data_IF_553458334133
#
_entry.id   IF_553458334133
#
_cell.length_a   1.000
_cell.length_b   1.000
_cell.length_c   1.000
_cell.angle_alpha   90.00
_cell.angle_beta   90.00
_cell.angle_gamma   90.00
#
_symmetry.space_group_name_H-M   'P 1'
#
loop_
_entity.id
_entity.type
_entity.pdbx_description
1 polymer ?
#
# COMPACT_ATOMS: atom_id res chain seq x y z
N UNK A 1 -23.23 3.06 14.32
CA UNK A 1 -22.55 2.22 14.34
C UNK A 1 -22.09 1.39 13.13
N UNK A 2 -22.15 1.41 12.22
CA UNK A 2 -21.63 -0.11 11.51
C UNK A 2 -20.20 -0.52 11.79
N UNK A 3 -21.08 -2.40 12.09
CA UNK A 3 -19.96 -3.40 12.43
C UNK A 3 -19.28 -3.94 10.81
N UNK A 4 -18.17 -3.21 10.60
CA UNK A 4 -17.46 -3.95 9.81
C UNK A 4 -17.18 -5.42 9.49
N UNK A 5 -18.15 -6.15 8.77
CA UNK A 5 -18.58 -7.63 8.65
C UNK A 5 -17.14 -8.30 8.87
N UNK A 6 -16.56 -8.89 9.58
CA UNK A 6 -15.34 -9.53 10.09
C UNK A 6 -14.57 -10.20 8.73
N UNK A 7 -13.40 -10.17 8.09
CA UNK A 7 -13.32 -10.56 6.90
C UNK A 7 -13.60 -12.09 6.85
N UNK A 8 -13.87 -12.87 5.97
CA UNK A 8 -13.72 -14.17 5.67
C UNK A 8 -12.45 -14.80 5.42
N UNK A 9 -12.27 -15.39 6.54
CA UNK A 9 -10.71 -15.85 6.17
C UNK A 9 -11.20 -17.18 5.84
N UNK A 10 -9.94 -18.00 4.60
CA UNK A 10 -9.73 -19.06 4.02
C UNK A 10 -9.07 -19.51 4.23
N UNK A 11 -8.78 -21.35 4.60
CA UNK A 11 -7.16 -21.74 4.80
C UNK A 11 -7.26 -22.84 3.46
N UNK A 12 -5.99 -22.84 2.97
CA UNK A 12 -6.19 -24.06 1.65
C UNK A 12 -4.55 -24.19 2.10
N UNK A 13 -4.39 -25.66 1.59
CA UNK A 13 -2.64 -25.95 1.37
C UNK A 13 -1.80 -25.18 1.35
N UNK A 14 -1.83 -23.91 0.64
CA UNK A 14 -1.07 -22.70 0.30
C UNK A 14 -1.08 -22.26 1.44
N UNK A 15 -1.61 -21.59 2.26
CA UNK A 15 -1.24 -20.66 3.73
C UNK A 15 -2.74 -19.75 4.05
N UNK A 16 -2.74 -19.35 4.57
CA UNK A 16 -3.94 -18.39 5.70
C UNK A 16 -3.98 -17.10 4.02
N UNK A 17 -5.30 -16.90 4.18
CA UNK A 17 -5.80 -16.03 2.97
C UNK A 17 -6.81 -15.04 3.52
N UNK A 18 -6.85 -14.02 3.01
CA UNK A 18 -7.74 -12.86 3.55
C UNK A 18 -8.26 -11.62 2.75
N UNK A 19 -9.46 -11.76 2.55
CA UNK A 19 -10.48 -10.86 1.18
C UNK A 19 -10.07 -9.68 1.75
N UNK A 20 -9.64 -8.50 1.37
CA UNK A 20 -9.42 -6.93 1.53
C UNK A 20 -10.46 -6.00 1.19
N UNK A 21 -11.49 -5.70 1.41
CA UNK A 21 -12.23 -4.60 1.40
C UNK A 21 -12.75 -4.48 0.13
N UNK A 22 -13.78 -5.05 -0.45
CA UNK A 22 -14.33 -5.66 -1.80
C UNK A 22 -13.16 -5.38 -2.92
N UNK A 23 -12.27 -5.69 -2.76
CA UNK A 23 -11.24 -6.51 -3.54
C UNK A 23 -11.55 -8.02 -4.42
N UNK A 24 -10.83 -8.18 -5.19
CA UNK A 24 -11.63 -9.68 -6.00
C UNK A 24 -10.38 -10.40 -5.49
N UNK A 25 -9.37 -9.71 -4.88
CA UNK A 25 -7.96 -10.68 -4.98
C UNK A 25 -7.70 -11.15 -3.37
N UNK A 26 -7.36 -12.46 -3.11
CA UNK A 26 -6.58 -12.95 -1.73
C UNK A 26 -5.12 -12.67 -1.44
N UNK A 27 -5.14 -11.72 -0.59
CA UNK A 27 -3.88 -11.93 0.02
C UNK A 27 -3.27 -12.91 1.29
N UNK A 28 -1.88 -13.06 1.09
CA UNK A 28 -1.37 -14.60 2.07
C UNK A 28 -1.17 -13.71 3.53
N UNK A 29 -1.75 -14.20 4.82
CA UNK A 29 -1.22 -13.72 6.00
C UNK A 29 0.15 -14.33 6.33
N UNK A 30 0.76 -13.83 7.36
CA UNK A 30 1.82 -14.49 7.56
C UNK A 30 1.70 -16.14 8.14
N UNK A 31 2.75 -16.37 7.93
CA UNK A 31 2.65 -17.86 8.39
C UNK A 31 3.07 -18.26 9.90
N UNK A 32 3.44 -17.18 10.38
CA UNK A 32 3.52 -17.37 12.17
C UNK A 32 2.48 -17.83 12.60
N UNK A 33 2.19 -18.83 13.82
CA UNK A 33 0.73 -18.82 14.17
C UNK A 33 0.19 -17.45 15.13
N UNK A 34 -0.79 -17.47 15.29
CA UNK A 34 -1.52 -15.84 16.06
C UNK A 34 -1.20 -14.50 14.88
N UNK A 35 -0.49 -14.64 13.95
CA UNK A 35 -0.20 -13.04 13.44
C UNK A 35 -1.10 -13.16 12.40
N UNK A 36 -1.79 -12.09 12.38
CA UNK A 36 -2.70 -11.76 11.08
C UNK A 36 -2.71 -11.10 10.34
N UNK A 37 -1.26 -10.19 10.44
CA UNK A 37 -0.73 -9.49 9.58
C UNK A 37 -0.20 -9.77 8.13
N UNK A 38 -0.09 -9.06 7.22
CA UNK A 38 -0.18 -9.80 5.87
C UNK A 38 1.08 -9.85 5.59
N UNK A 39 1.87 -10.91 4.51
CA UNK A 39 2.85 -11.48 4.87
C UNK A 39 3.30 -10.32 3.03
N UNK A 40 4.57 -10.13 3.30
CA UNK A 40 5.30 -9.50 2.30
C UNK A 40 6.42 -9.98 1.56
N UNK A 41 7.25 -10.82 2.52
CA UNK A 41 8.70 -11.42 1.51
C UNK A 41 8.42 -12.82 2.64
N UNK A 42 8.81 -14.25 1.52
CA UNK A 42 8.89 -15.23 2.17
C UNK A 42 7.08 -15.84 2.54
N UNK A 43 6.18 -15.38 2.79
CA UNK A 43 5.03 -15.52 3.37
C UNK A 43 5.18 -15.03 5.22
N UNK A 44 6.22 -14.22 5.58
CA UNK A 44 6.37 -13.40 6.65
C UNK A 44 5.69 -12.43 5.94
N UNK A 45 5.45 -11.68 7.43
CA UNK A 45 5.43 -9.79 7.64
C UNK A 45 6.73 -9.77 8.05
N UNK A 46 6.54 -7.70 8.14
CA UNK A 46 7.64 -7.14 7.91
C UNK A 46 8.31 -7.60 9.40
N UNK A 47 8.06 -7.48 10.04
CA UNK A 47 8.05 -7.70 11.71
C UNK A 47 8.72 -9.44 12.06
N UNK A 48 8.31 -10.54 11.09
CA UNK A 48 8.63 -11.70 12.03
C UNK A 48 9.97 -11.94 10.65
N UNK A 49 10.02 -11.36 9.17
CA UNK A 49 10.95 -11.27 8.24
C UNK A 49 12.18 -10.19 8.86
N UNK A 50 12.25 -9.48 9.75
CA UNK A 50 13.32 -8.53 10.39
C UNK A 50 14.04 -9.71 11.92
N UNK A 51 12.85 -10.21 12.35
CA UNK A 51 13.59 -10.72 13.44
C UNK A 51 14.28 -12.28 13.13
N UNK A 52 13.75 -12.96 12.25
CA UNK A 52 14.37 -13.91 11.66
C UNK A 52 15.80 -13.58 10.74
N UNK A 53 15.59 -12.09 10.43
CA UNK A 53 16.95 -11.93 9.48
C UNK A 53 17.73 -11.73 10.70
N UNK A 54 17.94 -11.27 11.89
CA UNK A 54 18.48 -10.67 12.51
C UNK A 54 19.20 -12.04 13.58
N UNK A 55 18.01 -12.90 13.78
CA UNK A 55 18.52 -14.39 14.33
C UNK A 55 19.62 -14.83 13.29
N UNK A 56 19.57 -14.87 12.06
CA UNK A 56 20.19 -15.12 10.97
C UNK A 56 21.62 -14.84 11.00
N UNK A 57 22.48 -13.75 11.24
CA UNK A 57 23.35 -12.61 11.90
C UNK A 57 23.91 -13.44 12.44
N UNK A 58 23.05 -13.48 13.66
CA UNK A 58 23.98 -14.16 14.76
C UNK A 58 24.62 -15.31 14.71
N UNK A 59 23.84 -16.39 14.02
CA UNK A 59 24.40 -18.17 13.80
C UNK A 59 25.45 -17.76 13.33
N UNK A 60 25.81 -16.94 12.56
CA UNK A 60 27.13 -17.08 11.45
C UNK A 60 28.64 -16.38 11.62
N UNK A 61 28.75 -16.51 13.36
CA UNK A 61 29.59 -15.84 14.09
C UNK A 61 30.14 -16.99 15.05
N UNK A 62 29.38 -18.27 14.93
CA UNK A 62 29.85 -19.04 16.17
C UNK A 62 30.35 -20.79 15.12
N UNK A 63 31.14 -20.88 14.28
CA UNK A 63 31.09 -22.85 14.14
C UNK A 63 32.38 -22.35 15.35
N UNK A 64 32.28 -23.30 16.58
CA UNK A 64 33.02 -23.97 17.09
C UNK A 64 33.73 -24.87 16.17
N UNK A 65 35.12 -24.74 16.07
CA UNK A 65 35.74 -26.14 15.82
C UNK A 65 35.53 -27.20 16.54
N UNK A 66 34.70 -27.71 16.15
CA UNK A 66 34.60 -29.00 17.17
C UNK A 66 35.13 -30.44 17.05
N UNK A 67 36.45 -30.39 17.57
CA UNK A 67 36.84 -31.53 17.49
C UNK A 67 36.03 -32.92 17.85
N UNK A 68 35.85 -33.62 17.66
CA UNK A 68 35.49 -35.31 17.90
C UNK A 68 35.88 -35.81 19.10
N UNK A 69 34.71 -35.61 20.13
CA UNK A 69 35.49 -36.97 21.09
C UNK A 69 34.01 -37.19 21.13
N UNK A 70 33.66 -38.55 20.86
CA UNK A 70 33.05 -39.61 20.99
C UNK A 70 33.06 -40.11 22.66
N UNK A 71 31.71 -39.87 23.44
CA UNK A 71 31.45 -40.23 24.77
C UNK A 71 30.14 -40.79 25.10
N UNK A 72 29.45 -41.62 24.60
CA UNK A 72 28.17 -42.24 24.94
C UNK A 72 27.77 -41.87 26.70
N UNK A 73 26.57 -41.78 27.24
CA UNK A 73 25.83 -42.36 28.64
C UNK A 73 24.72 -41.81 28.57
N UNK A 74 23.68 -42.24 28.76
CA UNK A 74 22.45 -41.86 29.48
C UNK A 74 21.54 -40.90 29.96
N UNK A 75 20.01 -41.59 29.10
CA UNK A 75 19.02 -41.49 29.86
C UNK A 75 18.97 -40.79 31.50
N UNK A 76 18.11 -39.56 31.53
CA UNK A 76 17.59 -39.05 32.91
C UNK A 76 16.05 -38.27 32.27
N UNK A 77 15.05 -39.08 33.02
CA UNK A 77 13.74 -38.03 32.50
C UNK A 77 12.92 -36.58 33.42
N UNK A 78 12.08 -36.10 32.36
CA UNK A 78 10.85 -35.45 33.27
C UNK A 78 11.30 -34.44 34.34
N UNK A 79 11.07 -33.28 33.98
CA UNK A 79 9.93 -32.57 34.62
C UNK A 79 9.70 -31.01 34.00
N UNK A 80 8.25 -31.68 34.20
CA UNK A 80 7.42 -30.38 33.44
C UNK A 80 7.12 -29.32 34.78
N UNK A 81 7.61 -28.20 34.59
CA UNK A 81 7.50 -26.18 35.24
C UNK A 81 6.28 -25.93 34.09
N UNK A 82 5.05 -25.95 33.97
CA UNK A 82 4.17 -24.91 33.68
C UNK A 82 4.79 -23.28 34.56
N UNK A 83 4.35 -22.43 34.05
CA UNK A 83 4.94 -21.22 34.62
C UNK A 83 3.41 -20.03 33.80
N UNK A 84 2.42 -20.15 35.05
CA UNK A 84 1.28 -19.73 34.20
C UNK A 84 1.40 -18.56 34.77
N UNK A 85 1.85 -17.29 34.01
CA UNK A 85 1.62 -15.37 34.25
C UNK A 85 0.32 -15.07 34.08
N UNK A 86 -0.19 -14.46 34.99
CA UNK A 86 -1.27 -13.87 34.79
C UNK A 86 -1.08 -12.50 34.81
N UNK A 87 -0.84 -11.55 33.95
CA UNK A 87 -1.04 -10.42 33.42
C UNK A 87 -1.86 -9.38 33.70
N UNK A 88 -2.37 -9.06 34.76
CA UNK A 88 -3.26 -8.25 35.36
C UNK A 88 -2.77 -7.16 34.47
N UNK A 89 -3.87 -6.63 33.49
CA UNK A 89 -3.82 -5.41 32.54
C UNK A 89 -4.98 -4.41 33.47
N UNK A 90 -3.85 -3.43 34.18
CA UNK A 90 -4.53 -2.07 34.84
C UNK A 90 -5.27 -1.38 33.62
N UNK A 91 -6.52 -1.08 34.27
CA UNK A 91 -7.66 -0.55 32.98
C UNK A 91 -7.04 0.95 32.98
N UNK A 92 -6.24 1.96 32.34
CA UNK A 92 -6.44 2.84 31.89
C UNK A 92 -7.40 4.04 31.57
N UNK A 93 -8.07 5.00 32.74
CA UNK A 93 -9.46 5.67 32.22
C UNK A 93 -8.92 6.84 31.01
N UNK A 94 -9.56 6.23 30.11
CA UNK A 94 -9.59 7.20 28.58
C UNK A 94 -10.05 8.38 29.18
N UNK A 95 -9.64 9.66 28.75
CA UNK A 95 -10.04 10.99 29.15
C UNK A 95 -11.26 11.12 28.13
N UNK A 96 -12.27 12.07 28.38
CA UNK A 96 -13.39 12.11 27.53
C UNK A 96 -12.76 13.40 26.08
N UNK A 97 -13.58 12.78 24.99
CA UNK A 97 -13.22 14.00 23.65
C UNK A 97 -14.08 15.50 24.27
N UNK A 98 -12.98 16.67 24.69
CA UNK A 98 -13.09 18.01 24.23
C UNK A 98 -13.77 18.22 22.95
N UNK A 99 -14.98 18.93 22.55
CA UNK A 99 -15.21 19.12 21.75
C UNK A 99 -15.54 20.77 21.67
N UNK A 100 -14.48 21.02 21.63
CA UNK A 100 -14.92 22.75 21.36
C UNK A 100 -14.42 23.35 19.94
N UNK A 101 -15.44 23.76 19.20
CA UNK A 101 -15.22 24.60 17.94
C UNK A 101 -15.29 26.37 18.70
N UNK A 102 -14.33 26.25 18.23
CA UNK A 102 -14.21 28.11 18.12
C UNK A 102 -13.33 28.55 16.90
N UNK A 103 -14.24 28.92 16.18
CA UNK A 103 -13.57 30.04 14.95
C UNK A 103 -13.71 31.58 15.60
N UNK A 104 -11.89 31.46 15.77
CA UNK A 104 -11.79 32.99 15.68
C UNK A 104 -10.50 33.07 14.45
N UNK A 105 -10.74 34.09 13.31
CA UNK A 105 -9.88 34.70 12.79
C UNK A 105 -9.25 35.77 13.20
N UNK A 106 -7.85 35.16 13.55
CA UNK A 106 -6.87 36.90 14.02
C UNK A 106 -5.76 36.28 13.05
N UNK A 107 -5.75 37.36 12.13
CA UNK A 107 -4.04 37.65 11.14
C UNK A 107 -2.74 37.48 12.68
N UNK A 108 -1.81 37.30 11.76
CA UNK A 108 -0.25 37.01 12.15
C UNK A 108 0.00 36.10 13.47
N UNK A 109 0.57 35.20 12.73
CA UNK A 109 1.84 34.92 13.39
C UNK A 109 2.67 33.80 12.34
N UNK A 110 4.02 34.62 11.83
CA UNK A 110 4.34 33.76 11.23
C UNK A 110 5.17 32.38 11.78
N UNK A 111 4.88 31.67 11.42
CA UNK A 111 4.92 29.96 11.13
C UNK A 111 5.18 29.84 9.80
N UNK A 112 6.13 29.07 9.33
CA UNK A 112 6.61 28.31 8.15
C UNK A 112 5.64 27.30 8.43
N UNK A 113 4.67 27.36 7.82
CA UNK A 113 3.68 25.94 7.80
C UNK A 113 4.14 25.57 6.77
N UNK A 114 4.88 24.50 6.40
CA UNK A 114 5.10 24.07 5.20
C UNK A 114 3.43 23.05 4.29
N UNK A 115 2.85 24.22 3.99
CA UNK A 115 1.43 23.73 3.71
C UNK A 115 2.41 23.36 1.96
N UNK A 116 2.48 22.38 1.70
CA UNK A 116 2.79 22.14 0.70
C UNK A 116 1.64 22.94 -0.39
N UNK A 117 2.11 23.32 -1.73
CA UNK A 117 1.05 24.40 -2.54
C UNK A 117 0.91 23.48 -3.16
N UNK A 118 -0.46 23.04 -2.60
CA UNK A 118 -1.54 21.74 -3.62
C UNK A 118 -1.41 22.74 -4.94
N UNK A 119 -1.59 22.10 -5.89
CA UNK A 119 -1.51 22.46 -7.40
C UNK A 119 -0.15 23.11 -8.21
N UNK A 120 0.77 22.70 -7.92
CA UNK A 120 2.37 23.05 -8.54
C UNK A 120 2.27 22.44 -10.34
N UNK A 121 1.64 23.17 -11.42
CA UNK A 121 1.43 22.77 -12.29
C UNK A 121 3.05 22.98 -13.31
N UNK A 122 3.84 21.47 -13.63
CA UNK A 122 4.96 21.71 -14.74
C UNK A 122 4.72 21.02 -15.76
N UNK A 123 5.23 22.54 -16.80
CA UNK A 123 5.40 21.73 -18.19
C UNK A 123 6.75 21.05 -18.10
N UNK A 124 6.46 19.83 -19.05
CA UNK A 124 7.74 19.11 -19.78
C UNK A 124 7.30 19.07 -20.90
N UNK A 125 8.77 18.11 -21.83
CA UNK A 125 8.63 17.42 -23.25
C UNK A 125 8.01 16.76 -23.34
N UNK A 126 6.81 16.02 -22.19
CA UNK A 126 6.17 15.29 -22.59
C UNK A 126 4.28 15.99 -22.06
N UNK A 127 3.83 16.90 -21.96
CA UNK A 127 3.33 17.74 -21.37
C UNK A 127 3.27 18.68 -20.44
N UNK A 128 1.69 18.39 -19.60
CA UNK A 128 1.35 19.04 -18.65
C UNK A 128 1.28 18.16 -17.31
N UNK A 129 1.99 18.35 -16.03
CA UNK A 129 1.85 17.15 -15.11
C UNK A 129 1.37 17.99 -13.69
N UNK A 130 0.69 17.62 -12.95
CA UNK A 130 0.29 18.12 -11.64
C UNK A 130 0.32 17.08 -10.79
N UNK A 131 1.35 18.00 -9.85
CA UNK A 131 1.94 16.91 -8.32
C UNK A 131 0.73 16.82 -7.45
N UNK A 132 0.40 15.67 -7.01
CA UNK A 132 -1.07 14.97 -6.57
C UNK A 132 -0.52 14.86 -4.75
N UNK A 133 0.37 14.57 -4.41
CA UNK A 133 0.27 13.95 -2.93
C UNK A 133 1.13 14.58 -2.41
N UNK A 134 2.44 15.74 -2.99
CA UNK A 134 3.39 16.36 -2.19
C UNK A 134 4.69 15.25 -1.84
N UNK A 135 4.55 14.04 -2.58
CA UNK A 135 6.23 13.43 -2.66
C UNK A 135 6.75 13.12 -4.04
N UNK A 136 6.16 13.84 -4.62
CA UNK A 136 6.73 14.02 -5.95
C UNK A 136 5.86 13.06 -6.59
N UNK A 137 4.94 12.65 -6.46
CA UNK A 137 4.28 11.90 -7.39
C UNK A 137 3.29 13.02 -8.72
N UNK A 138 3.82 12.40 -10.08
CA UNK A 138 3.35 13.65 -10.67
C UNK A 138 2.54 12.58 -12.23
N UNK A 139 1.59 13.72 -11.61
CA UNK A 139 0.03 12.62 -13.00
C UNK A 139 0.07 13.90 -14.18
N UNK A 140 0.18 13.25 -15.05
CA UNK A 140 -0.43 13.76 -16.71
C UNK A 140 -1.84 14.33 -16.59
N UNK A 141 -1.70 15.43 -17.06
CA UNK A 141 -2.99 16.73 -17.43
C UNK A 141 -3.03 16.17 -18.79
N UNK A 142 -4.42 16.78 -19.29
CA UNK A 142 -4.99 16.77 -20.47
C UNK A 142 -4.39 17.49 -21.44
N UNK A 143 -3.77 17.21 -22.91
CA UNK A 143 -3.05 17.90 -24.05
C UNK A 143 -3.93 18.58 -24.39
N UNK A 144 -5.11 18.88 -24.24
CA UNK A 144 -5.96 19.97 -25.31
C UNK A 144 -5.91 20.90 -24.45
N UNK A 145 -5.77 21.94 -25.32
CA UNK A 145 -5.81 23.63 -25.11
C UNK A 145 -6.45 24.05 -23.49
N UNK A 146 -6.14 24.46 -22.19
CA UNK A 146 -6.91 24.44 -21.52
C UNK A 146 -7.56 23.52 -20.27
N UNK A 147 -7.17 22.79 -20.84
CA UNK A 147 -7.82 21.52 -19.70
C UNK A 147 -7.10 21.19 -18.66
N UNK A 148 -7.03 21.17 -17.64
CA UNK A 148 -6.37 21.08 -16.56
C UNK A 148 -7.61 19.34 -16.18
N UNK A 149 -7.86 18.75 -16.84
CA UNK A 149 -8.33 17.89 -16.18
C UNK A 149 -7.20 16.27 -16.35
N UNK A 150 -7.32 15.67 -15.71
CA UNK A 150 -6.21 14.36 -15.47
C UNK A 150 -6.46 13.27 -16.74
N UNK A 151 -5.36 13.18 -17.44
CA UNK A 151 -5.72 12.27 -18.67
C UNK A 151 -5.64 11.26 -18.09
N UNK A 152 -6.36 9.92 -18.53
CA UNK A 152 -6.44 8.31 -18.49
C UNK A 152 -6.04 7.87 -19.65
N UNK A 153 -6.36 7.98 -21.09
CA UNK A 153 -5.70 7.39 -21.98
C UNK A 153 -4.87 8.27 -23.48
N UNK A 154 -3.89 7.94 -23.70
CA UNK A 154 -3.31 9.06 -24.82
C UNK A 154 -3.09 10.11 -24.42
N UNK A 155 -3.00 10.74 -22.99
CA UNK A 155 -2.74 11.98 -22.54
C UNK A 155 -4.12 12.62 -22.55
N UNK A 156 -4.99 12.53 -23.07
CA UNK A 156 -6.34 12.70 -23.10
C UNK A 156 -7.28 12.88 -21.71
N UNK A 157 -7.90 13.53 -21.61
CA UNK A 157 -9.05 13.49 -20.11
C UNK A 157 -10.51 12.35 -21.00
N UNK A 158 -10.80 12.18 -20.79
CA UNK A 158 -12.31 11.12 -21.09
C UNK A 158 -13.31 11.90 -22.21
N UNK A 159 -13.42 13.27 -21.91
CA UNK A 159 -14.53 14.10 -22.70
C UNK A 159 -13.26 14.29 -24.17
N UNK A 160 -12.22 14.93 -23.93
CA UNK A 160 -11.56 15.28 -25.47
C UNK A 160 -10.93 13.50 -25.68
N UNK A 161 -11.12 12.61 -25.02
CA UNK A 161 -10.66 11.33 -25.89
C UNK A 161 -11.76 10.41 -26.69
N UNK A 162 -13.11 11.20 -26.02
CA UNK A 162 -14.31 10.55 -27.17
C UNK A 162 -13.94 11.70 -28.34
N UNK A 163 -13.69 13.02 -27.69
CA UNK A 163 -13.79 13.94 -29.49
C UNK A 163 -13.24 13.73 -30.07
N UNK A 164 -11.66 13.39 -30.07
CA UNK A 164 -10.44 12.85 -30.86
C UNK A 164 -11.33 11.72 -31.45
N UNK A 165 -11.79 10.56 -30.83
CA UNK A 165 -11.91 9.30 -31.96
C UNK A 165 -13.50 9.66 -32.53
N UNK A 166 -14.35 10.76 -32.33
CA UNK A 166 -14.90 11.32 -33.07
C UNK A 166 -14.77 11.76 -34.22
N UNK A 167 -13.42 12.67 -34.02
CA UNK A 167 -12.92 13.34 -35.44
C UNK A 167 -11.94 12.74 -36.30
N UNK A 168 -11.50 11.37 -35.50
CA UNK A 168 -10.54 10.58 -36.87
C UNK A 168 -11.92 9.83 -37.22
N UNK A 169 -13.13 9.55 -36.84
CA UNK A 169 -13.95 8.24 -37.81
C UNK A 169 -14.54 9.62 -38.50
N UNK A 170 -14.84 10.93 -38.26
CA UNK A 170 -15.59 11.73 -39.50
C UNK A 170 -14.14 11.90 -40.62
N UNK A 171 -12.93 12.01 -40.26
CA UNK A 171 -11.95 12.19 -41.29
C UNK A 171 -11.89 10.74 -42.00
N UNK A 172 -11.99 9.77 -41.92
CA UNK A 172 -11.90 8.20 -42.41
C UNK A 172 -13.20 8.02 -43.37
N UNK A 173 -14.15 8.80 -43.24
CA UNK A 173 -15.33 8.73 -44.00
C UNK A 173 -15.42 9.77 -45.03
N UNK A 174 -14.37 11.20 -44.73
CA UNK A 174 -14.72 11.57 -45.53
C UNK A 174 -12.99 11.08 -46.70
N UNK A 175 -12.51 10.96 -46.79
CA UNK A 175 -11.18 10.08 -47.46
C UNK A 175 -11.63 9.47 -47.93
N UNK A 176 -12.80 8.02 -47.64
CA UNK A 176 -13.57 6.99 -48.54
C UNK A 176 -14.43 7.71 -49.94
N UNK A 177 -15.29 8.56 -49.19
CA UNK A 177 -16.02 9.39 -50.74
C UNK A 177 -15.14 9.85 -51.61
N UNK A 178 -14.02 10.54 -51.20
CA UNK A 178 -13.23 11.34 -52.41
C UNK A 178 -12.57 10.44 -53.04
N UNK A 179 -12.34 9.18 -52.86
CA UNK A 179 -11.85 7.86 -53.48
C UNK A 179 -12.76 7.24 -54.66
N UNK A 180 -14.24 7.40 -54.13
CA UNK A 180 -15.56 6.80 -54.90
C UNK A 180 -15.51 7.29 -55.85
N UNK A 181 -15.56 9.07 -55.84
CA UNK A 181 -16.09 10.25 -56.74
C UNK A 181 -14.50 10.43 -57.84
N UNK A 182 -13.31 9.75 -58.26
CA UNK A 182 -12.34 9.73 -59.19
C UNK A 182 -12.63 9.24 -60.31
N UNK A 183 -13.21 7.93 -60.40
CA UNK A 183 -13.45 7.18 -61.28
C UNK A 183 -14.61 6.97 -62.19
#
# INVERSE_FOLDING_TARGET
>A
MSFHQRDEIRWNKKGYFERFDGKKYWRKLCVIEGCMKRAKVLNWCKRHYTEQKQKSLITTTTTPTQVPQQSLISSIPSSITTSTNSNTVSQIPMPPPSYLYTSTSSLSDQSESIFHVRNEIRLNKRGYREQYDGIGHWRPLCIHEQCLKRAKKLSYCKRHYSEQMNQNQSNSTNIKNEKDNKD
#
